data_IF_558621308985
#
_entry.id   IF_558621308985
#
_cell.length_a   1.000
_cell.length_b   1.000
_cell.length_c   1.000
_cell.angle_alpha   90.00
_cell.angle_beta   90.00
_cell.angle_gamma   90.00
#
_symmetry.space_group_name_H-M   'P 1'
#
loop_
_entity.id
_entity.type
_entity.pdbx_description
1 polymer ?
#
# COMPACT_ATOMS: atom_id res chain seq x y z
N UNK A 1 16.40 5.08 -6.72
CA UNK A 1 16.50 4.14 -7.74
C UNK A 1 17.05 3.16 -7.54
N UNK A 2 16.53 1.51 -8.22
CA UNK A 2 17.89 0.57 -8.46
C UNK A 2 17.60 0.08 -6.44
N UNK A 3 16.33 0.33 -6.11
CA UNK A 3 16.09 -0.81 -4.56
C UNK A 3 15.31 -1.74 -5.14
N UNK A 4 15.00 -2.00 -6.09
CA UNK A 4 14.96 -3.14 -6.30
C UNK A 4 13.37 -3.49 -6.57
N UNK A 5 12.47 -2.41 -7.00
CA UNK A 5 11.43 -1.96 -6.73
C UNK A 5 10.07 -3.26 -7.72
N UNK A 6 10.44 -2.64 -8.67
CA UNK A 6 9.91 -3.30 -10.05
C UNK A 6 9.97 -5.34 -10.35
N UNK A 7 11.35 -5.57 -9.23
CA UNK A 7 11.62 -7.31 -8.68
C UNK A 7 10.56 -7.01 -7.68
N UNK A 8 10.56 -6.81 -6.79
CA UNK A 8 9.69 -6.86 -5.55
C UNK A 8 8.28 -7.63 -6.56
N UNK A 9 7.99 -6.40 -7.20
CA UNK A 9 6.75 -6.09 -7.88
C UNK A 9 6.07 -6.85 -8.68
N UNK A 10 7.33 -7.76 -9.37
CA UNK A 10 6.69 -9.01 -10.35
C UNK A 10 7.14 -10.08 -9.30
N UNK A 11 8.11 -10.19 -7.82
CA UNK A 11 7.86 -11.23 -6.86
C UNK A 11 6.79 -11.52 -6.44
N UNK A 12 5.81 -10.61 -5.91
CA UNK A 12 4.55 -10.20 -5.44
C UNK A 12 3.20 -10.41 -6.17
N UNK A 13 3.64 -10.21 -7.72
CA UNK A 13 2.70 -10.38 -8.29
C UNK A 13 2.50 -11.73 -9.80
N UNK A 14 3.39 -12.27 -9.56
CA UNK A 14 4.19 -13.42 -10.78
C UNK A 14 3.78 -13.13 -12.10
N UNK A 15 4.72 -11.80 -11.99
CA UNK A 15 4.37 -11.01 -13.35
C UNK A 15 5.80 -10.50 -14.06
N UNK A 16 5.69 -10.47 -15.31
CA UNK A 16 7.60 -10.21 -16.01
C UNK A 16 7.56 -8.75 -16.44
N UNK A 17 7.49 -7.91 -15.76
CA UNK A 17 7.79 -6.52 -15.59
C UNK A 17 9.20 -6.31 -15.96
N UNK A 18 9.54 -5.85 -17.40
CA UNK A 18 10.99 -5.65 -17.66
C UNK A 18 11.70 -4.79 -16.07
N UNK A 19 12.59 -5.58 -15.22
CA UNK A 19 13.45 -4.75 -14.29
C UNK A 19 14.85 -4.71 -15.36
N UNK A 20 15.21 -3.84 -15.03
CA UNK A 20 16.30 -3.44 -15.26
C UNK A 20 17.37 -2.76 -14.67
N UNK A 21 18.53 -3.28 -14.47
CA UNK A 21 19.51 -2.68 -13.69
C UNK A 21 20.22 -0.89 -13.77
N UNK A 22 19.31 0.07 -14.09
CA UNK A 22 19.58 1.19 -14.73
C UNK A 22 18.50 2.54 -14.12
N UNK A 23 18.91 3.76 -13.70
CA UNK A 23 18.15 4.57 -14.26
C UNK A 23 16.91 4.72 -14.85
N UNK A 24 15.53 5.21 -13.79
CA UNK A 24 14.60 4.97 -14.16
C UNK A 24 14.20 3.86 -15.32
N UNK A 25 13.73 2.79 -14.52
CA UNK A 25 13.56 1.15 -14.98
C UNK A 25 12.32 1.49 -15.68
N UNK A 26 11.48 1.94 -14.90
CA UNK A 26 10.03 1.99 -15.09
C UNK A 26 9.90 3.99 -15.54
N UNK A 27 9.50 4.09 -16.07
CA UNK A 27 8.68 5.13 -16.47
C UNK A 27 7.33 5.26 -16.66
N UNK A 28 6.52 4.32 -17.39
CA UNK A 28 4.87 4.25 -17.19
C UNK A 28 4.99 3.61 -16.14
N UNK A 29 3.78 3.93 -15.00
CA UNK A 29 3.46 2.88 -14.32
C UNK A 29 2.36 1.62 -14.47
N UNK A 30 3.37 0.87 -13.79
CA UNK A 30 2.38 -0.74 -14.05
C UNK A 30 1.61 -1.18 -12.92
N UNK A 31 0.65 -1.36 -13.32
CA UNK A 31 -0.90 -2.02 -12.46
C UNK A 31 -0.67 -3.41 -12.37
N UNK A 32 -0.82 -3.81 -11.74
CA UNK A 32 -1.36 -5.07 -10.79
C UNK A 32 -2.24 -5.90 -9.99
N UNK A 33 -2.97 -6.56 -10.33
CA UNK A 33 -4.24 -7.53 -9.20
C UNK A 33 -2.66 -8.17 -8.53
N UNK A 34 -2.91 -8.24 -7.05
CA UNK A 34 -2.39 -8.93 -6.49
C UNK A 34 -3.57 -8.85 -5.35
N UNK A 35 -3.56 -10.77 -4.74
CA UNK A 35 -4.83 -11.55 -3.86
C UNK A 35 -3.83 -11.67 -2.85
N UNK A 36 -4.67 -11.14 -1.68
CA UNK A 36 -4.25 -11.12 -0.22
C UNK A 36 -4.32 -12.49 0.00
N UNK A 37 -3.59 -12.99 1.34
CA UNK A 37 -4.02 -14.53 1.98
C UNK A 37 -5.21 -14.07 2.42
N UNK A 38 -5.99 -13.57 2.87
CA UNK A 38 -7.96 -13.12 2.87
C UNK A 38 -8.80 -13.44 2.02
N UNK A 39 -7.74 -13.49 0.49
CA UNK A 39 -8.74 -13.65 -0.37
C UNK A 39 -8.84 -12.68 -1.43
N UNK A 40 -8.79 -11.21 -0.47
CA UNK A 40 -8.78 -9.72 -1.27
C UNK A 40 -7.90 -9.63 -2.25
N UNK A 41 -8.59 -9.12 -3.06
CA UNK A 41 -7.46 -8.07 -4.23
C UNK A 41 -7.49 -6.76 -3.66
N UNK A 42 -5.86 -6.22 -3.78
CA UNK A 42 -5.51 -5.15 -4.12
C UNK A 42 -5.07 -4.84 -5.57
N UNK A 43 -4.78 -3.27 -5.95
CA UNK A 43 -3.88 -3.09 -7.05
C UNK A 43 -2.59 -2.70 -6.29
N UNK A 44 -1.49 -3.18 -6.60
CA UNK A 44 -0.36 -2.89 -6.34
C UNK A 44 0.49 -2.27 -7.87
N UNK A 45 0.89 -0.93 -7.46
CA UNK A 45 1.64 -0.41 -8.50
C UNK A 45 2.71 -0.13 -8.76
N UNK A 46 3.77 -0.30 -10.24
CA UNK A 46 4.68 0.02 -9.72
C UNK A 46 5.41 1.24 -10.51
N UNK A 47 5.69 2.25 -9.53
CA UNK A 47 6.20 3.73 -9.77
C UNK A 47 7.36 3.96 -10.39
N UNK A 48 8.00 4.93 -10.78
CA UNK A 48 9.15 5.97 -10.76
C UNK A 48 9.94 5.67 -10.06
N UNK A 49 11.04 5.20 -9.79
CA UNK A 49 12.02 5.73 -8.70
C UNK A 49 12.95 6.95 -8.57
N UNK A 50 12.46 7.53 -7.24
CA UNK A 50 13.06 8.79 -6.91
C UNK A 50 14.65 8.70 -7.08
N UNK A 51 14.83 9.84 -7.70
CA UNK A 51 16.30 9.97 -7.96
C UNK A 51 17.03 10.96 -6.90
N UNK A 52 18.33 11.26 -6.31
CA UNK A 52 18.54 12.45 -5.43
C UNK A 52 18.92 13.13 -6.77
N UNK A 53 18.67 14.86 -6.65
CA UNK A 53 18.54 16.24 -7.35
C UNK A 53 17.79 15.70 -8.28
N UNK A 54 16.36 15.56 -8.52
CA UNK A 54 15.85 15.49 -9.55
C UNK A 54 15.85 17.02 -10.11
N UNK A 55 15.84 17.27 -11.62
CA UNK A 55 15.92 18.60 -12.19
C UNK A 55 14.62 19.34 -12.14
N UNK A 56 14.19 20.67 -11.72
CA UNK A 56 12.57 21.23 -11.66
C UNK A 56 12.25 21.05 -12.86
N UNK A 57 12.57 20.86 -13.81
CA UNK A 57 11.95 20.51 -15.48
C UNK A 57 11.28 19.42 -15.30
N UNK A 58 12.00 18.01 -14.65
CA UNK A 58 11.42 16.47 -14.49
C UNK A 58 10.29 16.32 -13.46
N UNK A 59 10.28 17.57 -12.78
CA UNK A 59 9.14 17.33 -11.34
C UNK A 59 7.94 17.87 -11.96
N UNK A 60 7.40 18.64 -13.14
CA UNK A 60 6.12 18.04 -13.72
C UNK A 60 5.68 17.31 -14.82
N UNK A 61 6.42 16.26 -15.19
CA UNK A 61 6.68 15.07 -15.84
C UNK A 61 6.44 14.29 -14.66
N UNK A 62 6.54 14.27 -13.15
CA UNK A 62 6.73 13.28 -12.42
C UNK A 62 5.04 13.57 -11.53
N UNK A 63 4.52 14.87 -11.77
CA UNK A 63 3.08 15.10 -11.57
C UNK A 63 2.22 14.02 -11.41
N UNK A 64 2.03 13.62 -12.48
CA UNK A 64 0.79 12.29 -12.81
C UNK A 64 0.98 10.52 -12.05
N UNK A 65 2.62 10.86 -11.65
CA UNK A 65 3.40 9.36 -11.09
C UNK A 65 3.00 10.03 -9.56
N UNK A 66 3.15 10.99 -8.96
CA UNK A 66 2.90 11.27 -7.61
C UNK A 66 1.35 11.67 -7.47
N UNK A 67 0.46 11.51 -8.31
CA UNK A 67 -1.03 11.67 -7.69
C UNK A 67 -1.58 10.30 -7.74
N UNK A 68 -0.64 9.02 -7.99
CA UNK A 68 -1.20 7.99 -7.61
C UNK A 68 -0.67 7.34 -6.14
N UNK A 69 0.67 8.06 -6.02
CA UNK A 69 1.19 8.18 -4.55
C UNK A 69 0.57 8.86 -3.19
N UNK A 70 -0.29 9.98 -4.05
CA UNK A 70 -1.04 10.86 -3.15
C UNK A 70 -2.90 9.93 -2.85
N UNK A 71 -3.17 9.11 -3.78
CA UNK A 71 -4.17 8.44 -4.18
C UNK A 71 -4.24 6.83 -3.21
N UNK A 72 -2.85 6.84 -3.06
CA UNK A 72 -2.68 5.25 -2.64
C UNK A 72 -3.60 5.03 -1.26
N UNK A 73 -3.72 3.71 -0.75
CA UNK A 73 -4.12 3.48 0.95
C UNK A 73 -3.18 3.39 1.09
N UNK A 74 -1.97 2.45 1.32
CA UNK A 74 -0.54 2.14 1.43
C UNK A 74 0.42 2.42 0.52
N UNK A 75 1.64 3.31 1.14
CA UNK A 75 2.40 3.10 0.71
C UNK A 75 3.64 2.11 1.11
N UNK A 76 4.26 1.78 0.22
CA UNK A 76 5.41 1.04 0.31
C UNK A 76 6.78 1.50 -0.24
N UNK A 77 7.89 1.79 1.00
CA UNK A 77 9.25 2.26 0.54
C UNK A 77 10.17 1.48 0.67
N UNK A 78 10.40 1.03 -0.93
CA UNK A 78 11.51 -0.08 -0.84
C UNK A 78 12.60 0.38 -1.00
N UNK A 79 13.81 0.01 -0.06
CA UNK A 79 14.74 0.56 0.08
C UNK A 79 15.90 -0.24 0.19
N UNK A 80 17.27 -0.11 -1.06
CA UNK A 80 18.49 -0.87 -1.05
C UNK A 80 19.01 -0.72 0.59
N UNK A 81 19.17 -2.40 1.66
CA UNK A 81 19.64 -1.86 2.80
C UNK A 81 21.16 -2.66 2.42
N UNK A 82 21.53 -2.98 1.22
CA UNK A 82 23.29 -3.31 1.46
C UNK A 82 23.89 -2.22 0.87
N UNK A 83 22.83 -1.14 0.09
CA UNK A 83 23.57 -0.08 -0.19
C UNK A 83 24.45 1.25 1.13
N UNK A 84 25.45 1.87 1.44
CA UNK A 84 26.32 2.11 1.88
C UNK A 84 25.19 4.23 2.22
N UNK A 85 24.75 4.26 0.73
CA UNK A 85 24.08 5.52 1.36
C UNK A 85 22.56 5.47 1.46
N UNK A 86 22.25 4.22 2.06
CA UNK A 86 20.31 4.00 2.37
C UNK A 86 20.02 5.02 2.89
N UNK A 87 20.67 5.33 4.03
CA UNK A 87 19.93 6.10 5.01
C UNK A 87 19.71 7.98 4.41
N UNK A 88 20.51 8.06 3.80
CA UNK A 88 20.77 9.43 2.84
C UNK A 88 19.49 9.63 1.49
N UNK A 89 19.87 8.32 1.09
CA UNK A 89 18.09 7.93 0.26
C UNK A 89 17.00 8.05 0.81
N UNK A 90 16.93 7.65 2.11
CA UNK A 90 15.74 7.41 2.87
C UNK A 90 15.01 9.04 3.07
N UNK A 91 16.15 9.70 3.77
CA UNK A 91 15.87 11.35 3.72
C UNK A 91 15.32 12.07 2.71
N UNK A 92 15.99 11.85 1.74
CA UNK A 92 15.74 12.64 0.41
C UNK A 92 14.07 12.07 -0.25
N UNK A 93 13.52 10.76 -0.16
CA UNK A 93 12.72 10.42 -0.52
C UNK A 93 11.41 11.00 0.28
N UNK A 94 11.95 10.66 1.55
CA UNK A 94 10.53 11.51 3.07
C UNK A 94 10.46 13.01 2.69
N UNK A 95 11.82 14.12 2.04
CA UNK A 95 11.35 15.18 1.97
C UNK A 95 10.84 15.51 0.67
N UNK A 96 11.06 14.52 -0.13
CA UNK A 96 9.82 14.73 -1.44
C UNK A 96 8.77 14.27 -0.95
N UNK A 97 8.47 13.42 -0.22
CA UNK A 97 6.59 13.20 0.14
C UNK A 97 6.23 14.22 0.99
N UNK A 98 6.87 14.67 1.98
CA UNK A 98 6.54 15.90 2.94
C UNK A 98 5.92 17.47 1.87
N UNK A 99 6.90 17.28 0.99
CA UNK A 99 6.75 18.86 0.00
C UNK A 99 5.41 18.28 -1.07
N UNK A 100 5.20 17.17 -1.23
CA UNK A 100 3.81 16.60 -1.76
C UNK A 100 2.37 16.71 -0.56
N UNK A 101 2.99 17.00 0.49
CA UNK A 101 1.91 16.81 1.72
C UNK A 101 1.23 15.18 1.56
N UNK A 102 2.06 14.56 1.23
CA UNK A 102 2.07 13.19 2.07
C UNK A 102 2.55 12.72 3.27
N UNK A 103 1.45 13.12 4.08
CA UNK A 103 1.90 12.81 5.60
C UNK A 103 2.07 11.36 5.98
N UNK A 104 3.24 11.24 6.19
CA UNK A 104 3.91 9.53 6.36
C UNK A 104 3.69 9.11 7.90
N UNK A 105 3.18 10.30 9.00
CA UNK A 105 2.75 10.15 9.93
C UNK A 105 1.71 9.85 10.95
N UNK A 106 0.30 10.71 9.99
CA UNK A 106 -0.53 9.93 10.34
C UNK A 106 -1.34 8.98 10.18
N UNK A 107 -2.49 8.61 10.77
CA UNK A 107 -2.61 7.09 10.93
C UNK A 107 -3.85 7.12 9.59
N UNK A 108 -3.65 8.41 8.68
CA UNK A 108 -4.69 8.36 8.00
C UNK A 108 -4.63 7.77 6.40
N UNK A 109 -3.02 7.08 6.20
CA UNK A 109 -2.53 6.62 5.58
C UNK A 109 -1.26 5.12 5.75
N UNK A 110 -1.03 4.24 5.61
CA UNK A 110 -0.16 3.14 5.99
C UNK A 110 0.86 3.34 4.83
N UNK A 111 1.86 3.82 5.92
CA UNK A 111 3.73 3.81 5.58
C UNK A 111 4.28 2.64 5.70
N UNK A 112 4.59 2.08 5.01
CA UNK A 112 5.66 0.81 5.70
C UNK A 112 7.18 0.94 4.26
N UNK A 113 8.27 0.25 5.19
CA UNK A 113 9.15 0.43 4.36
C UNK A 113 9.71 -1.09 4.26
N UNK A 114 10.44 -1.50 3.00
CA UNK A 114 10.41 -2.63 2.70
C UNK A 114 11.91 -2.45 2.82
N UNK A 115 13.10 -3.11 3.70
CA UNK A 115 14.32 -3.05 3.58
C UNK A 115 14.99 -4.51 2.63
N UNK A 116 14.98 -4.18 1.59
CA UNK A 116 15.36 -5.36 0.52
C UNK A 116 17.18 -5.31 0.00
N UNK A 117 16.82 -6.47 -0.69
CA UNK A 117 18.00 -7.08 -0.83
C UNK A 117 19.25 -7.41 0.22
N UNK A 118 17.70 -7.89 1.33
CA UNK A 118 18.76 -8.46 2.64
C UNK A 118 19.62 -9.81 2.21
N UNK A 119 19.85 -10.46 0.86
CA UNK A 119 20.67 -11.42 0.78
C UNK A 119 21.89 -10.78 0.34
N UNK A 120 22.03 -9.45 0.57
CA UNK A 120 23.09 -9.20 0.50
C UNK A 120 24.38 -8.74 1.62
N UNK A 121 23.21 -8.78 2.90
CA UNK A 121 23.60 -8.44 3.98
C UNK A 121 24.92 -9.71 4.80
N UNK A 122 25.84 -9.37 5.55
CA UNK A 122 26.59 -9.89 6.19
C UNK A 122 25.90 -10.46 7.64
N UNK A 123 26.08 -11.77 8.19
CA UNK A 123 25.51 -12.17 9.55
C UNK A 123 25.18 -11.37 10.33
N UNK A 124 26.24 -10.29 10.65
CA UNK A 124 26.02 -9.22 11.45
C UNK A 124 24.92 -8.23 11.33
N UNK A 125 25.12 -7.62 10.29
CA UNK A 125 23.80 -6.89 9.36
C UNK A 125 22.64 -7.65 9.20
N UNK A 126 22.21 -8.53 9.44
CA UNK A 126 21.50 -9.13 9.10
C UNK A 126 20.33 -9.84 10.45
N UNK A 127 21.49 -9.73 11.01
CA UNK A 127 21.10 -10.10 12.64
C UNK A 127 20.25 -8.87 13.29
N UNK A 128 21.41 -7.63 12.78
CA UNK A 128 21.20 -6.21 13.52
C UNK A 128 19.62 -5.64 12.89
N UNK A 129 19.54 -6.10 11.50
CA UNK A 129 17.98 -5.27 10.86
C UNK A 129 17.06 -5.99 11.41
N UNK A 130 17.50 -7.68 11.49
CA UNK A 130 16.09 -8.83 11.95
C UNK A 130 15.49 -7.97 13.32
N UNK A 131 16.52 -7.43 14.60
CA UNK A 131 16.68 -7.36 16.15
C UNK A 131 15.53 -6.29 15.67
N UNK A 132 16.35 -5.21 14.80
CA UNK A 132 15.52 -3.58 14.66
C UNK A 132 14.03 -3.45 14.15
N UNK A 133 13.65 -5.12 13.49
CA UNK A 133 12.26 -5.14 12.76
C UNK A 133 11.58 -5.94 13.76
N UNK A 134 11.93 -6.73 14.94
CA UNK A 134 10.85 -7.33 16.15
C UNK A 134 10.95 -5.71 16.89
N UNK A 135 11.89 -5.42 17.23
CA UNK A 135 11.79 -4.24 18.48
C UNK A 135 11.59 -2.70 18.27
N UNK A 136 11.40 -2.78 16.70
CA UNK A 136 11.24 -1.29 16.26
C UNK A 136 9.56 -1.14 16.18
N UNK A 137 9.07 0.42 15.09
CA UNK A 137 7.68 0.99 15.33
C UNK A 137 6.55 -0.28 14.49
N UNK A 138 7.53 -1.70 13.75
CA UNK A 138 6.74 -2.60 13.17
C UNK A 138 6.64 -1.89 11.89
N UNK A 139 7.15 -0.85 11.30
CA UNK A 139 6.78 -0.01 9.47
C UNK A 139 8.20 -0.79 8.88
N UNK A 140 9.14 -1.42 9.51
CA UNK A 140 10.27 -1.83 8.63
C UNK A 140 10.07 -3.26 8.53
N UNK A 141 10.13 -3.59 7.26
CA UNK A 141 10.57 -5.36 7.01
C UNK A 141 11.61 -5.24 6.30
N UNK A 142 12.20 -6.91 6.66
CA UNK A 142 13.58 -6.90 6.04
C UNK A 142 12.93 -8.16 4.27
N UNK A 143 13.32 -8.07 3.36
CA UNK A 143 13.35 -8.70 2.30
C UNK A 143 13.81 -9.19 1.52
N UNK A 144 13.60 -10.07 0.10
CA UNK A 144 14.72 -9.94 -1.00
C UNK A 144 13.59 -10.50 -1.80
N UNK A 145 13.64 -9.31 -2.40
CA UNK A 145 12.89 -9.67 -4.05
C UNK A 145 13.48 -10.98 -5.17
N UNK A 146 15.09 -11.29 -4.69
CA UNK A 146 15.82 -12.36 -5.66
C UNK A 146 15.16 -13.51 -4.98
N UNK A 147 15.31 -13.88 -4.07
CA UNK A 147 15.19 -14.95 -3.26
C UNK A 147 14.03 -15.34 -3.05
N UNK A 148 13.22 -14.34 -2.48
CA UNK A 148 11.98 -14.54 -1.89
C UNK A 148 11.66 -14.31 -0.51
N UNK A 149 12.64 -14.37 0.28
CA UNK A 149 12.84 -14.08 1.56
C UNK A 149 12.07 -13.39 2.16
N UNK A 150 11.14 -12.76 3.19
CA UNK A 150 10.40 -12.13 3.86
C UNK A 150 8.96 -11.39 2.82
N UNK A 151 8.86 -12.06 1.54
CA UNK A 151 7.87 -11.90 0.88
C UNK A 151 6.49 -12.27 1.22
N UNK A 152 6.62 -13.53 1.68
CA UNK A 152 5.38 -14.01 2.31
C UNK A 152 4.40 -13.48 3.50
N UNK A 153 5.08 -12.46 4.49
CA UNK A 153 5.35 -11.97 5.33
C UNK A 153 4.32 -10.51 5.13
N UNK A 154 5.39 -9.80 3.83
CA UNK A 154 5.29 -8.85 3.60
C UNK A 154 3.80 -8.83 3.13
N UNK A 155 2.91 -9.95 2.41
CA UNK A 155 1.60 -10.54 1.86
C UNK A 155 1.09 -10.28 3.07
N UNK A 156 0.86 -11.37 4.50
CA UNK A 156 -0.05 -10.97 5.21
C UNK A 156 -0.22 -9.65 5.71
N UNK A 157 1.26 -8.52 6.19
CA UNK A 157 1.54 -7.03 6.36
C UNK A 157 0.10 -6.24 5.58
N UNK A 158 0.62 -6.33 4.49
CA UNK A 158 -0.67 -5.95 3.39
C UNK A 158 -1.98 -6.34 4.30
N UNK A 159 -2.37 -7.32 3.93
CA UNK A 159 -3.37 -7.80 4.36
C UNK A 159 -3.84 -7.54 5.83
N UNK A 160 -3.05 -7.30 6.23
CA UNK A 160 -3.78 -6.85 7.72
C UNK A 160 -3.42 -5.37 7.80
N UNK A 161 -3.16 -4.23 7.43
CA UNK A 161 -2.76 -2.67 6.71
C UNK A 161 -4.22 -2.77 6.12
N UNK A 162 -4.42 -3.48 5.07
CA UNK A 162 -5.69 -2.86 4.87
C UNK A 162 -6.90 -4.07 4.95
N UNK A 163 -6.58 -4.83 6.10
CA UNK A 163 -7.67 -4.92 6.54
C UNK A 163 -8.43 -4.31 8.22
N UNK A 164 -7.35 -3.81 8.60
CA UNK A 164 -7.47 -2.58 9.58
C UNK A 164 -8.12 -1.69 9.60
N UNK A 165 -7.84 -0.87 7.81
CA UNK A 165 -8.67 0.35 7.78
C UNK A 165 -10.23 0.02 7.37
N UNK A 166 -10.93 -1.26 7.82
CA UNK A 166 -12.15 -1.09 7.56
C UNK A 166 -12.50 -0.69 8.45
N UNK A 167 -13.75 -0.08 9.14
CA UNK A 167 -14.95 0.06 9.23
C UNK A 167 -15.77 -1.28 9.48
N UNK A 168 -16.26 -1.90 10.64
CA UNK A 168 -17.39 -2.79 10.59
C UNK A 168 -18.51 -1.66 10.99
N UNK A 169 -20.07 -1.53 10.00
CA UNK A 169 -20.86 -0.78 10.45
C UNK A 169 -22.06 -1.97 10.28
N UNK A 170 -23.08 -1.39 11.57
CA UNK A 170 -23.87 -2.25 11.52
C UNK A 170 -25.10 -0.66 10.92
N UNK A 171 -26.17 -1.50 10.01
CA UNK A 171 -26.85 -0.62 9.40
C UNK A 171 -28.27 -1.22 9.35
N UNK A 172 -29.71 -0.47 9.15
CA UNK A 172 -30.86 -1.05 8.87
C UNK A 172 -31.49 -0.54 7.77
N UNK A 173 -31.29 -0.58 6.79
CA UNK A 173 -32.24 -0.07 5.09
C UNK A 173 -33.22 -0.47 5.26
N UNK A 174 -34.30 0.55 4.69
CA UNK A 174 -36.17 -0.03 4.29
C UNK A 174 -35.56 -0.85 2.98
N UNK A 175 -36.33 -1.79 2.83
CA UNK A 175 -36.55 -2.43 1.57
C UNK A 175 -36.60 -1.73 0.37
N UNK A 176 -37.04 -0.24 0.51
CA UNK A 176 -37.03 0.71 -0.83
C UNK A 176 -35.71 1.14 -1.02
N UNK A 177 -35.20 1.23 -0.03
CA UNK A 177 -33.31 1.51 -0.52
C UNK A 177 -32.40 0.67 -1.61
N UNK A 178 -32.98 0.27 -2.48
CA UNK A 178 -32.01 -0.32 -2.98
C UNK A 178 -30.93 0.11 -4.02
N UNK A 179 -30.84 1.42 -4.11
CA UNK A 179 -29.84 2.31 -4.52
C UNK A 179 -28.24 2.29 -3.18
N UNK A 180 -28.43 2.17 -2.10
CA UNK A 180 -27.94 1.85 -0.53
C UNK A 180 -27.25 0.36 -0.71
N UNK A 181 -28.13 -0.18 -0.66
CA UNK A 181 -28.04 -1.86 -0.75
C UNK A 181 -27.14 -1.98 -1.97
N UNK A 182 -27.51 -1.85 -3.15
CA UNK A 182 -26.72 -2.13 -4.53
C UNK A 182 -24.55 -1.37 -4.42
N UNK A 183 -24.88 -0.17 -3.72
CA UNK A 183 -23.64 0.23 -3.79
C UNK A 183 -22.86 -0.09 -2.31
N UNK A 184 -23.50 -0.59 -1.21
CA UNK A 184 -22.77 -1.38 -0.49
C UNK A 184 -22.06 -2.70 -0.59
N UNK A 185 -22.76 -2.99 -1.84
CA UNK A 185 -22.17 -4.57 -2.56
C UNK A 185 -21.37 -4.37 -3.44
N UNK A 186 -21.38 -3.15 -3.99
CA UNK A 186 -20.10 -2.22 -5.01
C UNK A 186 -18.78 -1.78 -4.00
N UNK A 187 -18.80 -1.43 -3.30
CA UNK A 187 -17.85 -0.55 -2.31
C UNK A 187 -17.74 -1.15 -1.25
N UNK A 188 -18.42 -1.93 -0.63
CA UNK A 188 -18.12 -2.37 0.94
C UNK A 188 -17.90 -4.40 0.69
N UNK A 189 -18.02 -4.86 1.90
CA UNK A 189 -17.60 -6.29 2.28
C UNK A 189 -19.09 -6.70 3.28
N UNK A 190 -19.80 -7.43 2.39
CA UNK A 190 -21.39 -7.29 3.25
C UNK A 190 -21.25 -8.70 4.38
N UNK A 191 -20.97 -8.34 5.33
CA UNK A 191 -20.36 -9.78 6.18
C UNK A 191 -21.86 -10.42 6.51
N UNK A 192 -22.87 -9.16 6.84
CA UNK A 192 -24.22 -10.36 7.40
C UNK A 192 -25.03 -9.55 7.16
N UNK A 193 -26.00 -10.46 6.23
CA UNK A 193 -27.81 -9.43 6.06
C UNK A 193 -28.53 -10.21 5.92
N UNK A 194 -29.81 -9.54 7.32
CA UNK A 194 -30.62 -10.71 7.42
C UNK A 194 -32.03 -9.52 7.36
N UNK A 195 -32.72 -10.09 6.19
CA UNK A 195 -34.00 -9.38 5.83
C UNK A 195 -35.25 -9.51 6.79
N UNK A 196 -35.66 -8.75 7.48
CA UNK A 196 -37.08 -8.91 7.92
C UNK A 196 -37.94 -8.02 7.71
N UNK A 197 -39.24 -8.03 8.00
CA UNK A 197 -40.93 -7.97 7.35
C UNK A 197 -40.52 -5.91 7.36
N UNK A 198 -39.76 -5.42 8.49
CA UNK A 198 -39.81 -4.31 8.59
C UNK A 198 -38.24 -3.39 7.41
N UNK A 199 -36.99 -4.00 7.75
CA UNK A 199 -36.22 -3.34 7.20
C UNK A 199 -34.96 -4.95 6.70
N UNK A 200 -34.17 -4.16 6.48
CA UNK A 200 -32.63 -5.19 6.16
C UNK A 200 -32.00 -4.54 6.63
N UNK A 201 -31.41 -5.52 7.40
CA UNK A 201 -30.04 -5.48 8.25
C UNK A 201 -29.16 -6.08 8.46
N UNK A 202 -28.09 -5.38 8.03
CA UNK A 202 -26.44 -5.21 7.07
C UNK A 202 -25.43 -5.01 8.43
N UNK A 203 -24.88 -6.37 8.35
CA UNK A 203 -22.87 -5.60 8.84
C UNK A 203 -21.88 -5.57 7.71
N UNK A 204 -21.25 -4.61 7.42
CA UNK A 204 -21.09 -4.47 6.38
C UNK A 204 -19.00 -3.59 6.45
N UNK A 205 -18.20 -4.04 6.07
CA UNK A 205 -17.18 -3.40 6.17
C UNK A 205 -16.83 -2.52 5.07
N UNK A 206 -16.23 -1.12 5.19
CA UNK A 206 -15.93 -0.54 4.68
C UNK A 206 -14.28 0.42 5.04
N UNK A 207 -14.11 0.49 3.34
CA UNK A 207 -12.89 1.59 3.74
C UNK A 207 -13.05 2.77 4.45
N UNK A 208 -12.29 3.66 5.50
CA UNK A 208 -12.70 4.90 5.97
C UNK A 208 -12.89 5.79 4.75
N UNK A 209 -12.91 6.00 3.86
CA UNK A 209 -13.34 7.21 3.11
C UNK A 209 -14.77 6.48 2.55
N UNK A 210 -15.34 5.39 2.42
CA UNK A 210 -16.49 5.05 1.77
C UNK A 210 -17.31 4.53 3.18
N UNK A 211 -17.07 4.68 4.12
CA UNK A 211 -17.84 4.14 5.19
C UNK A 211 -17.89 6.28 5.45
N UNK A 212 -17.59 7.32 5.30
CA UNK A 212 -17.64 8.39 5.33
C UNK A 212 -19.04 8.88 4.75
N UNK A 213 -18.84 8.27 3.30
CA UNK A 213 -19.43 8.69 2.43
C UNK A 213 -21.06 7.96 2.19
N UNK A 214 -20.70 6.64 3.33
CA UNK A 214 -22.45 6.36 3.90
C UNK A 214 -22.90 6.62 4.86
N UNK A 215 -21.79 7.32 5.59
CA UNK A 215 -22.89 7.97 6.74
C UNK A 215 -23.29 9.24 6.23
N UNK A 216 -22.74 10.11 5.18
CA UNK A 216 -23.42 11.32 4.69
C UNK A 216 -24.58 11.30 3.80
N UNK A 217 -24.81 9.92 3.07
CA UNK A 217 -25.88 9.14 2.23
C UNK A 217 -26.99 9.10 3.26
N UNK A 218 -26.81 8.43 4.63
CA UNK A 218 -27.83 7.94 5.38
C UNK A 218 -28.10 9.66 6.06
N UNK A 219 -27.20 10.30 6.48
CA UNK A 219 -27.56 11.92 7.14
C UNK A 219 -28.51 12.53 6.33
N UNK A 220 -28.91 12.01 4.75
CA UNK A 220 -30.03 12.86 4.02
C UNK A 220 -31.42 12.54 4.08
N UNK A 221 -31.54 11.03 4.48
CA UNK A 221 -32.93 10.78 5.26
C UNK A 221 -32.98 10.97 6.51
#
# INVERSE_FOLDING_TARGET
>A
TNAGKSTLFNRLTDADVVAKDQLFATLDPTMRKLNLPSGKPIILSDTVGFVSALPHELVNAFHATLEEVMSADLIVHVRDVSHADSDAQKKDVLSVLEKLEVDTTSNNKAFIEVLNKSDLLSPDQLEFYTNRQNNGTGNEFLASAITGAGCDELSHIFDQLVTTSYEEIMLNLNHQDGATLAWLYEHGDVVVRIDDEACIALTVRLGAADAERLRRRLAKF
#
